data_IF_585019790522
#
_entry.id   IF_585019790522
#
_cell.length_a   1.000
_cell.length_b   1.000
_cell.length_c   1.000
_cell.angle_alpha   90.00
_cell.angle_beta   90.00
_cell.angle_gamma   90.00
#
_symmetry.space_group_name_H-M   'P 1'
#
loop_
_entity.id
_entity.type
_entity.pdbx_description
1 polymer ?
#
# COMPACT_ATOMS: atom_id res chain seq x y z
N UNK A 1 14.82 -27.85 39.47
CA UNK A 1 13.83 -26.93 39.72
C UNK A 1 12.70 -26.90 38.93
N UNK A 2 11.45 -27.26 39.24
CA UNK A 2 9.84 -27.51 38.13
C UNK A 2 9.47 -25.91 38.12
N UNK A 3 8.88 -25.79 36.66
CA UNK A 3 8.02 -24.64 36.58
C UNK A 3 6.84 -25.31 36.60
N UNK A 4 5.87 -25.03 36.96
CA UNK A 4 4.82 -24.90 37.10
C UNK A 4 3.28 -24.72 35.95
N UNK A 5 3.36 -25.67 35.12
CA UNK A 5 1.85 -25.22 34.03
C UNK A 5 0.17 -25.22 34.82
N UNK A 6 0.32 -23.86 34.73
CA UNK A 6 -0.92 -23.18 34.81
C UNK A 6 -1.68 -23.37 33.86
N UNK A 7 -2.46 -24.49 33.57
CA UNK A 7 -3.51 -24.69 32.95
C UNK A 7 -4.50 -24.32 33.47
N UNK A 8 -5.07 -22.55 32.46
CA UNK A 8 -6.52 -22.17 32.68
C UNK A 8 -7.44 -23.12 31.97
N UNK A 9 -8.27 -23.68 32.53
CA UNK A 9 -9.54 -23.82 32.05
C UNK A 9 -10.63 -23.04 32.40
N UNK A 10 -10.35 -22.20 30.99
CA UNK A 10 -11.78 -21.17 31.08
C UNK A 10 -12.84 -22.06 30.42
N UNK A 11 -13.83 -21.90 31.76
CA UNK A 11 -14.91 -22.25 31.60
C UNK A 11 -15.98 -21.51 30.70
N UNK A 12 -16.74 -22.85 30.14
CA UNK A 12 -17.62 -22.35 28.81
C UNK A 12 -18.86 -21.86 29.21
N UNK A 13 -19.21 -20.66 30.08
CA UNK A 13 -19.74 -19.81 30.44
C UNK A 13 -19.67 -18.49 29.58
N UNK A 14 -18.52 -17.78 29.59
CA UNK A 14 -18.22 -16.52 29.30
C UNK A 14 -18.50 -16.92 27.22
N UNK A 15 -17.79 -18.08 26.82
CA UNK A 15 -18.69 -18.09 25.25
C UNK A 15 -19.89 -17.71 25.33
N UNK A 16 -21.04 -18.19 25.63
CA UNK A 16 -22.28 -18.23 25.58
C UNK A 16 -22.58 -17.01 25.82
N UNK A 17 -22.38 -16.25 26.73
CA UNK A 17 -22.96 -14.81 26.70
C UNK A 17 -22.22 -13.12 25.50
N UNK A 18 -21.05 -14.32 25.10
CA UNK A 18 -20.31 -12.97 24.35
C UNK A 18 -21.47 -13.30 22.70
N UNK A 19 -21.82 -14.57 22.79
CA UNK A 19 -22.47 -14.94 21.15
C UNK A 19 -24.13 -14.48 21.26
N UNK A 20 -24.53 -13.56 22.43
CA UNK A 20 -25.94 -13.45 22.92
C UNK A 20 -25.91 -11.56 22.57
N UNK A 21 -24.81 -11.36 22.43
CA UNK A 21 -24.45 -9.52 22.49
C UNK A 21 -24.04 -9.07 21.04
N UNK A 22 -24.03 -10.37 20.31
CA UNK A 22 -23.29 -9.77 18.67
C UNK A 22 -24.75 -10.08 18.23
N UNK A 23 -25.72 -11.08 18.18
CA UNK A 23 -27.32 -11.19 17.57
C UNK A 23 -28.27 -9.58 18.03
N UNK A 24 -27.85 -9.08 18.72
CA UNK A 24 -28.54 -7.35 19.32
C UNK A 24 -28.19 -6.01 18.24
N UNK A 25 -27.14 -6.33 17.51
CA UNK A 25 -27.09 -5.09 16.70
C UNK A 25 -27.04 -5.37 15.28
N UNK A 26 -27.77 -6.62 15.00
CA UNK A 26 -27.93 -6.18 13.51
C UNK A 26 -29.25 -5.36 12.88
N UNK A 27 -30.22 -5.14 13.93
CA UNK A 27 -31.29 -4.16 13.33
C UNK A 27 -31.39 -2.98 13.20
N UNK A 28 -30.14 -2.12 12.59
CA UNK A 28 -30.24 -0.30 12.96
C UNK A 28 -31.52 -0.25 11.83
N UNK A 29 -32.75 0.79 12.20
CA UNK A 29 -33.21 1.24 11.36
C UNK A 29 -32.99 2.17 10.19
N UNK A 30 -33.63 2.28 9.28
CA UNK A 30 -33.25 3.43 8.37
C UNK A 30 -33.22 4.59 8.88
N UNK A 31 -32.21 5.52 8.39
CA UNK A 31 -32.32 7.24 8.70
C UNK A 31 -31.97 6.83 10.29
N UNK A 32 -31.21 5.83 11.50
CA UNK A 32 -31.29 6.15 12.51
C UNK A 32 -32.40 6.13 13.11
N UNK A 33 -33.42 5.95 12.89
CA UNK A 33 -34.46 6.18 13.80
C UNK A 33 -34.71 4.90 14.80
N UNK A 34 -35.64 5.14 15.67
CA UNK A 34 -35.69 4.11 17.18
C UNK A 34 -36.82 3.18 16.80
N UNK A 35 -37.05 2.15 17.16
CA UNK A 35 -38.10 1.43 16.96
C UNK A 35 -39.40 1.49 17.17
N UNK A 36 -39.60 2.33 18.38
CA UNK A 36 -40.94 2.99 18.56
C UNK A 36 -40.98 4.06 17.67
N UNK A 37 -40.25 4.68 16.88
CA UNK A 37 -40.65 5.65 15.97
C UNK A 37 -40.53 4.84 14.23
N UNK A 38 -40.28 3.83 14.04
CA UNK A 38 -40.11 3.33 13.35
C UNK A 38 -41.68 2.50 13.07
N UNK A 39 -42.10 1.96 14.21
CA UNK A 39 -43.23 0.97 14.01
C UNK A 39 -44.41 2.19 14.23
N UNK A 40 -44.16 3.39 14.91
CA UNK A 40 -45.34 4.09 14.22
C UNK A 40 -45.34 4.24 12.65
N UNK A 41 -44.73 4.30 11.89
CA UNK A 41 -44.96 4.85 10.29
C UNK A 41 -45.89 3.72 9.64
N UNK A 42 -46.41 4.57 8.80
CA UNK A 42 -47.34 3.49 8.30
C UNK A 42 -46.31 2.75 7.17
N UNK A 43 -46.88 1.79 5.96
CA UNK A 43 -46.04 0.97 5.18
C UNK A 43 -46.00 2.08 4.17
N UNK A 44 -46.38 2.87 3.88
CA UNK A 44 -46.06 3.72 2.75
C UNK A 44 -44.76 4.38 3.42
N UNK A 45 -44.97 5.57 4.52
CA UNK A 45 -43.60 6.00 4.97
C UNK A 45 -42.49 5.02 5.33
N UNK A 46 -42.28 3.85 5.83
CA UNK A 46 -41.38 2.54 5.72
C UNK A 46 -40.57 2.53 4.46
N UNK A 47 -41.48 2.18 3.15
CA UNK A 47 -40.97 2.19 2.05
C UNK A 47 -40.47 3.39 1.56
N UNK A 48 -40.62 4.79 2.29
CA UNK A 48 -40.03 5.98 1.41
C UNK A 48 -38.51 6.10 2.48
N UNK A 49 -39.04 5.73 3.55
CA UNK A 49 -37.57 6.00 4.33
C UNK A 49 -36.58 4.98 4.22
N UNK A 50 -36.76 3.83 3.26
CA UNK A 50 -35.86 2.67 2.85
C UNK A 50 -35.65 3.39 1.41
N UNK A 51 -36.01 3.84 0.80
CA UNK A 51 -35.62 4.56 -0.51
C UNK A 51 -34.53 5.36 0.02
N UNK A 52 -35.20 6.68 1.02
CA UNK A 52 -33.98 7.98 1.11
C UNK A 52 -33.00 7.04 1.46
N UNK A 53 -33.04 6.13 2.96
CA UNK A 53 -31.63 5.88 3.28
C UNK A 53 -30.81 5.04 2.21
N UNK A 54 -31.02 4.47 1.33
CA UNK A 54 -30.61 4.09 -0.40
C UNK A 54 -29.91 5.11 -0.97
N UNK A 55 -30.79 6.30 -0.73
CA UNK A 55 -30.14 7.58 -1.16
C UNK A 55 -28.58 7.34 -0.61
N UNK A 56 -29.08 8.05 0.46
CA UNK A 56 -28.44 8.94 1.89
C UNK A 56 -26.84 7.59 1.70
N UNK A 57 -26.70 6.49 1.47
CA UNK A 57 -26.03 5.22 1.18
C UNK A 57 -25.24 5.70 -0.12
N UNK A 58 -26.10 5.46 -1.30
CA UNK A 58 -25.31 6.71 -2.35
C UNK A 58 -24.59 7.31 -2.47
N UNK A 59 -24.95 8.59 -2.07
CA UNK A 59 -24.70 9.73 -1.98
C UNK A 59 -23.21 9.64 -0.90
N UNK A 60 -23.38 8.89 0.32
CA UNK A 60 -22.49 8.90 1.20
C UNK A 60 -20.96 8.09 1.02
N UNK A 61 -20.78 7.26 -0.18
CA UNK A 61 -20.18 6.45 -1.06
C UNK A 61 -19.56 7.30 -2.27
N UNK A 62 -20.76 8.01 -3.02
CA UNK A 62 -19.79 8.87 -3.97
C UNK A 62 -18.83 10.18 -3.11
N UNK A 63 -19.70 10.71 -1.97
CA UNK A 63 -18.56 11.65 -1.60
C UNK A 63 -17.35 10.77 -0.95
N UNK A 64 -17.20 9.71 -0.53
CA UNK A 64 -15.97 9.20 -0.04
C UNK A 64 -14.83 9.05 -0.99
N UNK A 65 -15.68 8.73 -2.19
CA UNK A 65 -15.11 8.51 -3.26
C UNK A 65 -14.08 9.37 -4.24
N UNK A 66 -14.92 10.53 -4.29
CA UNK A 66 -14.47 12.00 -4.36
C UNK A 66 -13.32 12.55 -3.11
N UNK A 67 -13.62 12.17 -2.47
CA UNK A 67 -12.45 12.84 -1.41
C UNK A 67 -11.37 11.91 -1.19
N UNK A 68 -11.33 10.38 -1.62
CA UNK A 68 -10.16 9.52 -1.88
C UNK A 68 -9.61 10.25 -3.06
N UNK A 69 -10.18 10.47 -3.88
CA UNK A 69 -9.49 10.75 -5.47
C UNK A 69 -8.92 12.27 -5.39
N UNK A 70 -9.53 13.30 -4.39
CA UNK A 70 -9.12 14.67 -4.15
C UNK A 70 -7.63 14.50 -3.54
N UNK A 71 -7.94 13.78 -2.22
CA UNK A 71 -6.33 13.77 -1.70
C UNK A 71 -5.54 13.14 -2.63
N UNK A 72 -5.76 11.78 -3.28
CA UNK A 72 -4.65 11.16 -4.12
C UNK A 72 -4.20 12.09 -5.09
N UNK A 73 -4.71 13.39 -5.75
CA UNK A 73 -4.74 14.28 -6.75
C UNK A 73 -3.63 15.26 -6.17
N UNK A 74 -4.07 15.91 -5.00
CA UNK A 74 -3.63 16.75 -4.03
C UNK A 74 -2.20 16.09 -3.35
N UNK A 75 -1.70 14.69 -3.39
CA UNK A 75 -0.63 13.98 -2.79
C UNK A 75 0.18 14.05 -4.44
N UNK A 76 -0.32 13.17 -5.36
CA UNK A 76 0.57 13.81 -6.54
C UNK A 76 1.02 15.10 -7.12
N UNK A 77 0.25 16.20 -7.03
CA UNK A 77 0.90 17.43 -7.19
C UNK A 77 1.82 17.66 -6.26
N UNK A 78 2.37 16.98 -5.00
CA UNK A 78 3.01 17.75 -4.11
C UNK A 78 3.87 16.74 -4.90
N UNK A 79 3.93 15.83 -5.22
CA UNK A 79 5.43 15.06 -5.31
C UNK A 79 5.52 15.37 -6.49
N UNK A 80 4.88 15.87 -7.40
CA UNK A 80 6.11 17.16 -8.52
C UNK A 80 6.13 17.65 -7.94
N UNK A 81 5.68 18.44 -7.05
CA UNK A 81 6.06 19.91 -6.88
C UNK A 81 7.64 19.63 -5.91
N UNK A 82 7.79 18.46 -5.13
CA UNK A 82 8.79 17.82 -4.79
C UNK A 82 10.13 17.34 -5.51
N UNK A 83 9.39 17.58 -7.16
CA UNK A 83 10.28 17.17 -8.30
C UNK A 83 10.33 15.61 -8.43
N UNK A 84 9.52 14.89 -8.23
CA UNK A 84 9.09 13.93 -8.50
C UNK A 84 9.19 13.96 -10.35
N UNK A 85 10.20 12.80 -11.09
CA UNK A 85 10.25 12.70 -12.04
C UNK A 85 9.60 11.57 -13.04
N UNK A 86 9.36 10.47 -12.17
CA UNK A 86 8.95 8.90 -12.31
C UNK A 86 7.94 8.43 -11.57
N UNK A 87 6.40 8.19 -11.57
CA UNK A 87 6.10 7.48 -11.01
C UNK A 87 5.58 6.21 -11.80
N UNK A 88 6.10 5.05 -11.35
CA UNK A 88 5.93 3.60 -11.20
C UNK A 88 4.49 2.70 -10.42
N UNK A 89 3.92 2.79 -10.72
CA UNK A 89 2.35 2.08 -9.96
C UNK A 89 1.71 0.67 -10.77
N UNK A 90 1.94 -0.28 -10.39
CA UNK A 90 1.27 -1.63 -11.86
C UNK A 90 0.17 -1.90 -10.99
N UNK A 91 -0.50 -2.51 -12.06
CA UNK A 91 -1.87 -2.89 -11.06
C UNK A 91 -2.43 -3.61 -9.66
N UNK A 92 -0.97 -4.54 -10.16
CA UNK A 92 -0.86 -5.55 -9.28
C UNK A 92 0.46 -5.50 -8.80
N UNK A 93 0.96 -5.78 -7.29
CA UNK A 93 2.16 -5.81 -6.92
C UNK A 93 3.00 -6.90 -7.85
N UNK A 94 4.02 -5.90 -8.17
CA UNK A 94 5.38 -6.77 -8.94
C UNK A 94 5.99 -7.60 -7.91
N UNK A 95 6.34 -8.32 -8.20
CA UNK A 95 7.35 -9.43 -7.33
C UNK A 95 7.86 -9.64 -8.02
N UNK A 96 8.94 -9.70 -6.98
CA UNK A 96 10.77 -9.97 -7.11
C UNK A 96 11.31 -11.12 -6.72
N UNK A 97 12.29 -11.83 -7.49
CA UNK A 97 13.14 -12.76 -6.70
C UNK A 97 12.31 -14.25 -6.24
N UNK A 98 13.03 -15.04 -5.57
CA UNK A 98 12.68 -16.13 -5.70
C UNK A 98 11.59 -17.55 -6.10
N UNK A 99 11.24 -18.37 -5.65
CA UNK A 99 10.37 -19.25 -6.12
C UNK A 99 8.71 -18.87 -6.49
N UNK A 100 8.35 -18.48 -5.14
CA UNK A 100 6.83 -18.14 -5.06
C UNK A 100 6.37 -16.66 -5.77
N UNK A 101 7.34 -15.92 -6.53
CA UNK A 101 6.85 -15.06 -7.10
C UNK A 101 6.19 -15.27 -8.59
N UNK A 102 6.69 -16.62 -8.66
CA UNK A 102 6.16 -17.51 -10.11
C UNK A 102 7.14 -17.21 -11.36
N UNK A 103 6.71 -17.90 -12.64
CA UNK A 103 7.68 -18.26 -13.46
C UNK A 103 8.25 -16.74 -14.54
N UNK A 104 7.36 -15.98 -14.74
CA UNK A 104 7.76 -14.73 -15.12
C UNK A 104 7.69 -13.34 -14.02
N UNK A 105 8.23 -14.03 -13.15
CA UNK A 105 8.45 -13.07 -11.96
C UNK A 105 10.25 -12.44 -12.25
N UNK A 106 10.97 -11.64 -12.43
CA UNK A 106 12.37 -11.79 -12.69
C UNK A 106 12.75 -11.22 -11.32
N UNK A 107 14.28 -11.34 -10.92
CA UNK A 107 14.91 -10.74 -9.80
C UNK A 107 14.93 -9.72 -9.56
N UNK A 108 14.61 -8.49 -10.86
CA UNK A 108 14.70 -7.08 -10.93
C UNK A 108 13.68 -6.11 -11.19
N UNK A 109 13.39 -5.16 -11.16
CA UNK A 109 12.38 -4.13 -11.51
C UNK A 109 13.21 -3.31 -12.44
N UNK A 110 13.23 -2.83 -13.38
CA UNK A 110 14.10 -1.86 -14.30
C UNK A 110 13.16 -0.99 -14.44
N UNK A 111 13.67 0.53 -14.29
CA UNK A 111 12.82 1.50 -14.36
C UNK A 111 13.67 2.75 -15.37
N UNK A 112 12.71 2.80 -16.25
CA UNK A 112 13.46 3.74 -17.64
C UNK A 112 13.40 5.09 -17.01
N UNK A 113 14.02 6.44 -17.12
CA UNK A 113 13.92 7.40 -17.22
C UNK A 113 13.60 8.01 -18.70
N UNK A 114 14.08 7.10 -19.84
CA UNK A 114 13.95 7.78 -21.40
C UNK A 114 15.31 8.65 -21.37
N UNK A 115 15.55 9.47 -20.58
CA UNK A 115 16.47 10.17 -20.93
C UNK A 115 16.87 10.64 -19.78
N UNK A 116 18.37 11.25 -19.62
CA UNK A 116 19.62 11.19 -18.56
C UNK A 116 18.81 12.20 -17.44
N UNK A 117 18.74 12.10 -16.07
CA UNK A 117 18.13 12.53 -15.32
C UNK A 117 19.13 13.33 -14.12
N UNK A 118 19.70 13.52 -13.44
CA UNK A 118 20.25 14.13 -11.79
C UNK A 118 18.99 13.45 -10.79
N UNK A 119 19.59 12.02 -10.74
CA UNK A 119 18.38 11.31 -9.64
C UNK A 119 18.66 11.69 -8.25
N UNK A 120 17.98 12.12 -7.37
CA UNK A 120 17.70 13.05 -5.71
C UNK A 120 17.97 11.71 -4.85
N UNK A 121 16.83 11.08 -4.74
CA UNK A 121 16.00 9.55 -4.17
C UNK A 121 14.66 9.04 -4.79
N UNK A 122 14.88 7.73 -4.49
CA UNK A 122 13.65 6.83 -4.97
C UNK A 122 13.76 6.25 -3.80
N UNK A 123 11.65 6.25 -3.51
CA UNK A 123 10.64 5.78 -2.58
C UNK A 123 10.24 5.05 -3.53
N UNK A 124 9.95 3.80 -2.59
CA UNK A 124 9.41 2.57 -2.86
C UNK A 124 8.64 1.92 -1.94
N UNK A 125 7.41 1.43 -2.60
CA UNK A 125 6.65 0.62 -1.40
C UNK A 125 6.56 -0.72 -1.55
N UNK A 126 6.96 -1.47 -0.31
CA UNK A 126 7.06 -3.24 -0.56
C UNK A 126 6.61 -3.47 0.39
N UNK A 127 6.50 -4.79 0.21
CA UNK A 127 6.37 -6.19 1.80
C UNK A 127 7.08 -7.16 1.10
N UNK A 128 7.39 -8.03 2.01
CA UNK A 128 8.30 -9.45 1.83
C UNK A 128 7.12 -10.67 2.24
N UNK A 129 5.81 -9.92 2.64
CA UNK A 129 4.70 -11.08 2.86
C UNK A 129 4.28 -12.57 1.84
N UNK A 130 5.69 -12.86 1.04
CA UNK A 130 5.48 -13.67 0.47
C UNK A 130 6.61 -14.82 0.87
N UNK A 131 6.04 -16.07 0.18
CA UNK A 131 7.25 -17.50 1.08
C UNK A 131 6.97 -17.07 2.40
N UNK A 132 7.66 -18.22 3.08
CA UNK A 132 8.29 -18.62 4.19
C UNK A 132 9.18 -17.63 5.28
N UNK A 133 9.89 -16.97 4.22
CA UNK A 133 10.84 -16.12 4.94
C UNK A 133 10.08 -15.02 4.96
N UNK A 134 10.87 -13.85 5.83
CA UNK A 134 10.47 -12.74 6.21
C UNK A 134 11.44 -11.81 6.34
N UNK A 135 12.52 -11.44 5.52
CA UNK A 135 13.91 -10.84 5.79
C UNK A 135 14.39 -10.25 4.66
N UNK A 136 13.33 -10.36 3.35
CA UNK A 136 13.69 -9.80 2.20
C UNK A 136 14.46 -8.47 1.55
N UNK A 137 15.40 -8.58 1.33
CA UNK A 137 16.70 -7.75 1.30
C UNK A 137 16.62 -7.53 -0.13
N UNK A 138 16.35 -5.68 -0.48
CA UNK A 138 16.62 -5.19 -1.90
C UNK A 138 17.34 -4.48 -2.31
N UNK A 139 18.50 -4.42 -2.79
CA UNK A 139 19.17 -3.59 -3.07
C UNK A 139 18.87 -2.30 -4.46
N UNK A 140 19.12 -1.22 -4.66
CA UNK A 140 18.96 -0.36 -5.59
C UNK A 140 19.87 0.23 -6.27
N UNK A 141 19.87 0.18 -7.08
CA UNK A 141 21.20 0.75 -8.74
C UNK A 141 20.98 1.42 -9.32
N UNK A 142 21.87 2.14 -10.19
CA UNK A 142 21.87 3.77 -10.93
C UNK A 142 22.66 3.58 -12.33
N UNK A 143 21.96 3.48 -12.92
CA UNK A 143 22.88 2.65 -14.58
C UNK A 143 23.99 1.95 -13.70
N UNK A 144 23.32 0.65 -13.43
CA UNK A 144 24.73 -0.34 -12.72
C UNK A 144 25.31 -0.13 -11.87
N UNK A 145 25.07 1.05 -11.19
CA UNK A 145 26.43 1.13 -9.75
C UNK A 145 25.70 0.92 -8.50
N UNK A 146 25.92 0.49 -7.93
CA UNK A 146 24.93 -0.36 -6.45
C UNK A 146 24.93 1.16 -5.80
N UNK A 147 23.67 1.81 -5.52
CA UNK A 147 23.54 3.02 -4.66
C UNK A 147 23.00 2.51 -3.14
N UNK A 148 22.60 1.68 -2.98
CA UNK A 148 22.03 0.83 -1.13
C UNK A 148 22.04 -0.09 -1.39
N UNK A 149 22.35 -1.20 -0.25
CA UNK A 149 22.28 -2.75 -0.29
C UNK A 149 21.58 -2.93 0.85
N UNK A 150 21.02 -3.66 0.92
CA UNK A 150 20.29 -5.02 2.02
C UNK A 150 19.40 -4.38 2.47
N UNK A 151 18.58 -3.20 1.48
CA UNK A 151 17.28 -2.51 2.14
C UNK A 151 16.48 -3.64 2.66
N UNK A 152 17.01 -3.76 3.77
CA UNK A 152 15.36 -4.77 4.98
C UNK A 152 13.89 -4.36 4.54
N UNK A 153 13.00 -5.13 3.88
CA UNK A 153 11.66 -5.05 3.12
C UNK A 153 11.17 -5.45 4.55
N UNK A 154 9.90 -4.91 4.85
CA UNK A 154 8.93 -5.37 6.54
C UNK A 154 7.60 -5.87 5.31
N UNK A 155 7.33 -7.37 6.31
CA UNK A 155 6.31 -7.32 5.96
C UNK A 155 4.95 -6.86 6.18
N UNK A 156 4.57 -5.70 6.39
CA UNK A 156 3.39 -5.06 6.80
C UNK A 156 3.07 -3.77 5.37
N UNK A 157 4.21 -3.66 4.56
CA UNK A 157 4.11 -2.86 3.96
C UNK A 157 5.00 -1.43 4.21
N UNK A 158 5.85 -1.04 4.07
CA UNK A 158 6.58 0.64 4.09
C UNK A 158 6.73 1.06 3.02
N UNK A 159 6.83 2.63 2.83
CA UNK A 159 7.50 3.06 2.12
C UNK A 159 8.96 3.16 2.54
N UNK A 160 10.16 2.67 1.81
CA UNK A 160 11.52 2.86 1.58
C UNK A 160 12.53 4.10 0.99
N UNK A 161 13.16 4.61 1.58
CA UNK A 161 13.85 6.16 0.99
C UNK A 161 15.01 5.65 0.80
N UNK A 162 16.08 5.63 -0.59
CA UNK A 162 17.17 6.11 -0.98
C UNK A 162 17.61 6.87 -1.75
N UNK A 163 18.72 7.97 -0.81
CA UNK A 163 19.22 8.52 -1.34
C UNK A 163 20.37 8.05 -2.43
N UNK A 164 20.27 8.97 -3.92
CA UNK A 164 21.13 8.59 -5.11
C UNK A 164 22.20 9.46 -4.91
N UNK A 165 21.36 10.75 -5.04
CA UNK A 165 22.56 12.00 -5.69
C UNK A 165 23.20 11.79 -6.55
N UNK A 166 23.07 10.72 -7.98
CA UNK A 166 23.89 10.95 -8.52
C UNK A 166 23.10 11.18 -10.36
N UNK A 167 23.67 10.99 -11.27
CA UNK A 167 22.89 11.40 -13.12
C UNK A 167 22.52 9.75 -13.01
N UNK A 168 21.38 9.09 -13.72
CA UNK A 168 21.12 7.79 -14.20
C UNK A 168 19.95 8.12 -15.19
N UNK A 169 20.29 6.88 -16.67
CA UNK A 169 19.02 7.02 -17.08
C UNK A 169 17.91 5.59 -16.77
N UNK A 170 18.57 4.81 -15.82
CA UNK A 170 18.14 3.67 -15.46
C UNK A 170 17.96 3.41 -13.76
N UNK A 171 16.72 3.29 -13.11
CA UNK A 171 16.58 2.99 -11.55
C UNK A 171 16.49 1.65 -11.52
N UNK A 172 17.17 0.26 -11.35
CA UNK A 172 16.81 -0.91 -11.13
C UNK A 172 16.75 -1.27 -9.34
N UNK A 173 15.47 -1.99 -8.98
CA UNK A 173 15.51 -2.73 -8.64
C UNK A 173 15.57 -4.13 -8.03
N UNK A 174 16.59 -4.77 -7.03
CA UNK A 174 17.01 -6.04 -7.65
C UNK A 174 16.58 -6.23 -5.87
N UNK A 175 16.15 -7.90 -5.80
CA UNK A 175 15.87 -8.81 -4.55
C UNK A 175 17.38 -9.39 -4.56
N UNK A 176 17.98 -9.67 -3.44
CA UNK A 176 19.07 -10.60 -2.94
C UNK A 176 18.51 -11.76 -2.87
N UNK A 177 19.48 -12.47 -3.43
CA UNK A 177 19.37 -14.49 -3.65
C UNK A 177 17.71 -14.33 -3.86
N UNK A 178 17.65 -15.54 -2.96
CA UNK A 178 15.79 -16.01 -3.10
C UNK A 178 14.93 -15.48 -2.08
N UNK A 179 15.05 -14.44 -2.23
CA UNK A 179 14.21 -13.14 -1.31
C UNK A 179 13.03 -12.88 -2.44
N UNK A 180 12.01 -12.88 -1.81
CA UNK A 180 10.72 -12.59 -2.36
C UNK A 180 10.30 -11.27 -1.66
N UNK A 181 9.91 -10.40 -2.69
CA UNK A 181 9.25 -9.03 -2.62
C UNK A 181 8.55 -9.03 -3.40
N UNK A 182 6.90 -8.00 -2.52
CA UNK A 182 6.31 -7.21 -3.34
C UNK A 182 6.40 -5.66 -3.50
N UNK A 183 6.54 -5.74 -4.41
CA UNK A 183 6.73 -3.72 -4.99
C UNK A 183 5.46 -3.24 -5.62
N UNK A 184 4.94 -2.21 -5.04
CA UNK A 184 3.70 -1.87 -5.43
C UNK A 184 3.68 -0.37 -5.89
N UNK A 185 4.83 0.30 -5.50
CA UNK A 185 5.12 1.65 -6.26
C UNK A 185 6.68 1.99 -6.00
N UNK A 186 6.93 2.99 -6.90
CA UNK A 186 8.17 3.61 -7.16
C UNK A 186 8.12 4.75 -7.63
N UNK A 187 8.55 5.41 -6.45
CA UNK A 187 8.70 7.34 -7.10
C UNK A 187 10.40 7.43 -7.40
N UNK A 188 10.88 7.95 -8.16
CA UNK A 188 11.58 8.79 -8.75
C UNK A 188 11.55 10.05 -8.45
N UNK A 189 12.66 10.97 -7.58
CA UNK A 189 12.51 12.18 -7.99
C UNK A 189 13.88 13.07 -8.36
N UNK A 190 13.59 13.93 -8.63
CA UNK A 190 15.38 14.36 -9.55
C UNK A 190 15.10 15.43 -10.47
N UNK A 191 15.46 15.57 -11.21
CA UNK A 191 15.75 17.11 -12.01
C UNK A 191 16.51 16.21 -13.59
N UNK A 192 15.34 16.73 -14.65
CA UNK A 192 15.96 16.28 -15.96
C UNK A 192 17.71 17.03 -16.46
N UNK A 193 18.14 16.56 -16.46
CA UNK A 193 19.43 17.48 -17.67
C UNK A 193 18.98 17.52 -18.85
N UNK A 194 20.01 18.74 -19.38
CA UNK A 194 19.20 18.76 -20.70
C UNK A 194 20.32 18.53 -21.72
N UNK A 195 19.81 17.96 -22.61
CA UNK A 195 20.40 17.79 -23.36
C UNK A 195 21.57 18.39 -24.01
N UNK A 196 23.20 17.80 -23.93
CA UNK A 196 24.07 18.97 -24.05
C UNK A 196 25.15 19.47 -23.38
N UNK A 197 24.08 18.81 -21.54
CA UNK A 197 25.42 19.71 -20.61
C UNK A 197 26.42 18.47 -20.30
N UNK A 198 27.44 19.17 -20.40
CA UNK A 198 28.53 18.63 -20.14
C UNK A 198 28.54 17.98 -18.60
N UNK A 199 28.90 17.05 -18.31
CA UNK A 199 29.13 16.80 -16.86
C UNK A 199 30.42 15.52 -17.18
N UNK A 200 31.04 16.16 -16.01
CA UNK A 200 32.20 15.23 -15.62
C UNK A 200 31.67 14.05 -15.05
N UNK A 201 32.00 13.16 -15.46
CA UNK A 201 31.57 11.74 -14.55
C UNK A 201 33.17 11.50 -14.44
N UNK A 202 33.40 11.72 -12.70
CA UNK A 202 34.38 11.56 -11.98
C UNK A 202 33.92 10.48 -11.01
N UNK A 203 35.11 9.17 -11.90
CA UNK A 203 34.90 7.54 -11.44
C UNK A 203 35.42 7.80 -10.28
#
# INVERSE_FOLDING_TARGET
>A
MASDRFVFRLSSVFGRFALLLLLAACATHPLGMSDEEWDRLTPEQRLEARRQDERNELERRRLRLEEERQREQAQEQRDVAEGMILSFRPERAYCMGGDKCGRDSFDELILSLQRMAAVDRVLFFADDNIGTKHDGLVSVYADDVLVARDIDVKRNGKWHQVLVGRPARNITLRAQGDDEVSVYQVKVYGSWLQDGADYLIVR
#
